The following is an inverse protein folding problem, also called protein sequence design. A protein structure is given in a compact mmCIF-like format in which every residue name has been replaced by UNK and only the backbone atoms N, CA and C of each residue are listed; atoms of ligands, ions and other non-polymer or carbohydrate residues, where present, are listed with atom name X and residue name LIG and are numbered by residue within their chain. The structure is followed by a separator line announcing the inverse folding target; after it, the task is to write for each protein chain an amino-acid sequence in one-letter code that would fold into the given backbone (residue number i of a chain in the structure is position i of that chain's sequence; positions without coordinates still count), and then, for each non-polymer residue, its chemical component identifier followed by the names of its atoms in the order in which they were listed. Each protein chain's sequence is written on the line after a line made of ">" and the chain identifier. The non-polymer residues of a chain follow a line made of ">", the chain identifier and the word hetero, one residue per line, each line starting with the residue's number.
data_IF_693712336414
#
_entry.id   IF_693712336414
#
_cell.length_a   1.000
_cell.length_b   1.000
_cell.length_c   1.000
_cell.angle_alpha   90.00
_cell.angle_beta   90.00
_cell.angle_gamma   90.00
#
_symmetry.space_group_name_H-M   'P 1'
#
loop_
_entity.id
_entity.type
_entity.pdbx_description
1 polymer ?
#
# COMPACT_ATOMS: atom_id res chain seq x y z
N UNK A 1 -7.31 15.51 -10.79
CA UNK A 1 -7.81 14.76 -9.64
C UNK A 1 -7.10 15.16 -8.37
N UNK A 2 -7.79 15.31 -7.51
CA UNK A 2 -7.37 15.13 -6.10
C UNK A 2 -7.24 14.05 -5.45
N UNK A 3 -6.26 13.68 -5.25
CA UNK A 3 -5.74 11.95 -4.50
C UNK A 3 -6.31 12.03 -3.24
N UNK A 4 -7.29 11.36 -3.34
CA UNK A 4 -8.32 10.84 -2.59
C UNK A 4 -7.65 10.18 -1.47
N UNK A 5 -7.40 10.82 -0.02
CA UNK A 5 -6.97 10.42 1.26
C UNK A 5 -7.54 9.16 2.08
N UNK A 6 -6.63 8.07 2.07
CA UNK A 6 -7.33 7.18 3.09
C UNK A 6 -6.66 7.18 4.09
N UNK A 7 -7.49 6.82 5.40
CA UNK A 7 -7.00 6.27 6.61
C UNK A 7 -6.80 4.84 7.28
N UNK A 8 -5.94 4.73 8.30
CA UNK A 8 -5.92 3.61 8.97
C UNK A 8 -5.32 3.96 9.96
N UNK A 9 -6.80 2.99 11.46
CA UNK A 9 -5.86 3.16 12.67
C UNK A 9 -5.93 1.63 13.04
N UNK A 10 -4.83 1.42 13.79
CA UNK A 10 -4.26 -0.16 14.11
C UNK A 10 -4.61 -0.49 15.43
N UNK A 11 -5.64 -1.04 16.09
CA UNK A 11 -5.65 -1.26 17.58
C UNK A 11 -5.30 -2.65 18.07
N UNK A 12 -4.48 -3.17 19.28
CA UNK A 12 -4.07 -4.30 19.01
C UNK A 12 -4.82 -4.40 20.71
N UNK A 13 -5.29 -5.54 20.65
CA UNK A 13 -6.58 -5.94 22.08
C UNK A 13 -5.18 -7.52 22.34
N UNK A 14 -4.95 -7.57 23.75
CA UNK A 14 -4.35 -8.42 23.97
C UNK A 14 -5.00 -9.31 24.97
N UNK A 15 -5.82 -10.45 25.21
CA UNK A 15 -6.76 -10.94 26.14
C UNK A 15 -5.62 -11.52 27.43
N UNK A 16 -6.04 -11.63 28.45
CA UNK A 16 -5.14 -12.21 29.52
C UNK A 16 -6.82 -13.13 30.39
N UNK A 17 -6.57 -14.61 30.58
CA UNK A 17 -7.55 -15.20 30.88
C UNK A 17 -6.63 -16.66 31.52
N UNK A 18 -7.37 -16.98 33.10
CA UNK A 18 -6.69 -17.78 33.58
C UNK A 18 -6.70 -19.26 33.14
N UNK A 19 -7.77 -19.72 31.78
CA UNK A 19 -8.37 -20.76 31.69
C UNK A 19 -7.30 -20.46 30.03
N UNK A 20 -7.36 -21.27 28.88
CA UNK A 20 -6.85 -20.99 27.97
C UNK A 20 -8.40 -21.55 26.87
N UNK A 21 -9.25 -22.08 27.77
CA UNK A 21 -10.73 -22.89 26.85
C UNK A 21 -11.36 -21.11 26.38
N UNK A 22 -11.03 -20.06 27.60
CA UNK A 22 -12.10 -18.78 27.97
C UNK A 22 -11.35 -17.94 26.29
N UNK A 23 -9.89 -17.68 25.74
CA UNK A 23 -9.68 -17.42 25.04
C UNK A 23 -9.59 -17.95 23.55
N UNK A 24 -10.69 -19.26 23.31
CA UNK A 24 -10.68 -19.62 22.09
C UNK A 24 -12.18 -19.20 21.56
N UNK A 25 -12.24 -18.43 22.28
CA UNK A 25 -13.90 -17.11 21.83
C UNK A 25 -13.11 -16.70 20.26
N UNK A 26 -14.50 -16.15 19.93
CA UNK A 26 -14.11 -14.82 18.67
C UNK A 26 -14.37 -13.60 19.73
N UNK A 27 -13.55 -12.37 19.05
CA UNK A 27 -12.88 -11.14 19.10
C UNK A 27 -13.98 -10.42 20.45
N UNK A 28 -15.50 -10.67 19.62
CA UNK A 28 -15.99 -10.33 20.18
C UNK A 28 -17.16 -10.72 21.26
N UNK A 29 -16.99 -11.94 21.94
CA UNK A 29 -17.08 -12.85 22.69
C UNK A 29 -15.72 -12.06 24.10
N UNK A 30 -14.59 -12.01 23.44
CA UNK A 30 -13.56 -11.67 24.55
C UNK A 30 -13.94 -10.46 24.97
N UNK A 31 -14.15 -9.68 24.00
CA UNK A 31 -14.52 -8.02 24.50
C UNK A 31 -15.84 -7.86 25.21
N UNK A 32 -16.52 -8.95 25.35
CA UNK A 32 -17.75 -9.03 26.02
C UNK A 32 -17.72 -9.29 27.40
N UNK A 33 -16.61 -10.56 27.78
CA UNK A 33 -16.06 -11.08 29.17
C UNK A 33 -15.08 -10.16 29.37
N UNK A 34 -14.54 -9.34 29.05
CA UNK A 34 -13.51 -8.34 29.15
C UNK A 34 -14.22 -7.38 29.98
N UNK A 35 -15.92 -6.71 29.59
CA UNK A 35 -16.37 -5.63 30.40
C UNK A 35 -17.07 -6.71 31.63
N UNK A 36 -17.08 -7.86 31.35
CA UNK A 36 -17.98 -8.42 32.93
C UNK A 36 -16.66 -9.11 33.95
N UNK A 37 -15.24 -9.03 33.89
CA UNK A 37 -14.46 -8.99 34.58
C UNK A 37 -13.50 -10.55 34.72
N UNK A 38 -14.31 -11.25 33.72
CA UNK A 38 -14.05 -12.80 33.43
C UNK A 38 -12.59 -12.86 32.85
N UNK A 39 -12.29 -11.86 32.01
CA UNK A 39 -10.95 -11.65 30.90
C UNK A 39 -10.63 -10.00 31.02
N UNK A 40 -9.08 -10.11 31.16
CA UNK A 40 -8.50 -8.85 31.77
C UNK A 40 -7.83 -8.60 30.01
N UNK A 41 -8.63 -7.66 29.26
CA UNK A 41 -8.04 -6.57 28.17
C UNK A 41 -7.19 -5.54 28.14
N UNK A 42 -6.12 -5.67 27.65
CA UNK A 42 -5.09 -4.40 27.49
C UNK A 42 -4.71 -3.88 26.14
N UNK A 43 -5.28 -2.79 25.84
CA UNK A 43 -5.16 -2.25 24.33
C UNK A 43 -4.45 -1.42 24.28
N UNK A 44 -3.43 -1.66 23.08
CA UNK A 44 -2.39 -1.25 22.51
C UNK A 44 -3.28 -0.11 21.61
N UNK A 45 -3.28 1.48 21.07
CA UNK A 45 -3.53 1.74 19.97
C UNK A 45 -2.28 2.43 19.69
N UNK A 46 -2.21 2.40 17.99
CA UNK A 46 -0.94 3.59 17.06
C UNK A 46 -2.01 4.82 16.59
N UNK A 47 -1.10 5.71 16.27
CA UNK A 47 -1.47 6.82 15.68
C UNK A 47 -2.06 6.45 14.64
N UNK A 48 -3.45 7.57 14.56
CA UNK A 48 -4.02 7.52 13.00
C UNK A 48 -2.96 7.89 12.01
N UNK A 49 -3.03 7.14 10.54
CA UNK A 49 -2.29 7.12 9.57
C UNK A 49 -2.38 7.44 8.39
N UNK A 50 -2.31 8.47 7.65
CA UNK A 50 -2.73 8.95 6.35
C UNK A 50 -1.73 7.79 5.76
N UNK A 51 -2.48 7.10 4.57
CA UNK A 51 -2.07 5.84 3.71
C UNK A 51 -2.34 6.03 2.18
N UNK A 52 -1.69 5.62 1.21
CA UNK A 52 -2.05 5.40 0.10
C UNK A 52 -2.62 4.84 -0.36
N UNK A 53 -3.70 4.81 -1.38
CA UNK A 53 -4.72 4.04 -2.42
C UNK A 53 -4.32 2.56 -2.39
N UNK A 54 -2.96 2.46 -2.86
CA UNK A 54 -2.30 0.70 -2.94
C UNK A 54 -2.42 0.39 -1.55
N UNK A 55 -2.04 1.12 -0.52
CA UNK A 55 -1.69 0.15 0.71
C UNK A 55 -3.46 0.26 1.19
N UNK A 56 -4.14 0.97 1.21
CA UNK A 56 -5.60 0.72 1.23
C UNK A 56 -5.59 -0.58 1.01
N UNK A 57 -5.85 -0.66 -0.48
CA UNK A 57 -6.19 -2.10 -1.03
C UNK A 57 -5.53 -2.94 -0.89
N UNK A 58 -3.94 -3.22 -0.25
CA UNK A 58 -3.67 -4.52 0.43
C UNK A 58 -4.03 -4.46 1.65
N UNK A 59 -4.84 -4.20 2.39
CA UNK A 59 -5.22 -3.79 3.76
C UNK A 59 -6.72 -4.46 3.75
N UNK A 60 -7.28 -4.02 2.74
CA UNK A 60 -9.02 -4.86 2.39
C UNK A 60 -8.78 -5.88 2.08
N UNK A 61 -7.47 -6.28 1.25
CA UNK A 61 -7.62 -7.77 0.62
C UNK A 61 -7.34 -9.21 1.79
N UNK A 62 -6.12 -8.24 2.71
CA UNK A 62 -5.47 -9.02 3.90
C UNK A 62 -6.51 -9.35 4.82
N UNK A 63 -7.47 -8.33 5.09
CA UNK A 63 -9.06 -8.19 5.87
C UNK A 63 -10.01 -8.98 5.69
N UNK A 64 -9.64 -9.82 4.09
CA UNK A 64 -11.11 -10.14 3.58
C UNK A 64 -11.74 -9.90 3.10
N UNK A 65 -12.30 -8.39 2.88
CA UNK A 65 -13.47 -7.90 2.47
C UNK A 65 -13.44 -7.54 1.39
N UNK A 66 -14.41 -7.53 0.77
CA UNK A 66 -14.88 -7.61 -0.42
C UNK A 66 -14.81 -6.05 -1.20
N UNK A 67 -14.39 -5.34 -2.49
CA UNK A 67 -13.24 -4.72 -2.54
C UNK A 67 -14.41 -3.13 -3.08
N UNK A 68 -15.57 -3.55 -2.54
CA UNK A 68 -16.96 -2.28 -2.81
C UNK A 68 -16.65 -1.03 -1.43
N UNK A 69 -15.88 -1.60 -0.06
CA UNK A 69 -16.06 -0.73 0.50
C UNK A 69 -15.40 0.89 0.09
N UNK A 70 -14.82 1.04 -1.15
CA UNK A 70 -14.05 2.21 -1.33
C UNK A 70 -14.07 2.03 -3.04
N UNK A 71 -14.38 3.10 -3.59
CA UNK A 71 -14.51 2.63 -5.39
C UNK A 71 -12.94 3.80 -5.67
N UNK A 72 -12.70 3.20 -7.12
CA UNK A 72 -11.55 3.51 -7.63
C UNK A 72 -9.65 2.97 -6.74
N UNK A 73 -10.14 2.14 -6.00
CA UNK A 73 -8.82 1.45 -5.46
C UNK A 73 -8.27 0.86 -6.93
N UNK A 74 -6.69 0.89 -6.88
CA UNK A 74 -6.24 -0.15 -8.10
C UNK A 74 -6.13 -1.53 -7.15
N UNK A 75 -6.43 -2.42 -8.60
CA UNK A 75 -5.82 -3.97 -7.95
C UNK A 75 -4.96 -4.27 -7.61
N UNK A 76 -3.57 -4.45 -6.92
CA UNK A 76 -2.92 -4.59 -6.80
C UNK A 76 -2.40 -5.81 -7.18
N UNK A 77 -3.26 -6.80 -7.87
CA UNK A 77 -2.31 -8.22 -8.52
C UNK A 77 -2.88 -8.00 -9.91
N UNK A 78 -3.19 -6.95 -10.25
CA UNK A 78 -3.80 -6.57 -11.48
C UNK A 78 -3.09 -5.69 -12.11
N UNK A 79 -2.07 -4.54 -11.26
CA UNK A 79 -1.41 -3.47 -11.74
C UNK A 79 -0.65 -3.61 -12.89
N UNK A 80 -0.19 -4.88 -13.03
CA UNK A 80 0.53 -5.03 -14.58
C UNK A 80 0.10 -5.33 -15.75
N UNK A 81 -1.06 -5.87 -15.08
CA UNK A 81 -1.45 -6.19 -16.60
C UNK A 81 -2.51 -4.38 -16.97
N UNK A 82 -2.62 -3.86 -16.27
CA UNK A 82 -3.30 -2.49 -16.75
C UNK A 82 -2.73 -1.87 -17.81
N UNK A 83 -3.31 -1.25 -19.23
CA UNK A 83 -2.66 -0.58 -20.61
C UNK A 83 -2.38 0.53 -20.16
N UNK A 84 -3.11 1.18 -19.03
CA UNK A 84 -2.78 2.50 -18.73
C UNK A 84 -0.94 3.02 -18.44
N UNK A 85 -1.02 1.66 -17.39
CA UNK A 85 0.68 1.65 -16.80
C UNK A 85 1.32 1.36 -17.62
N UNK A 86 0.79 0.49 -18.24
CA UNK A 86 1.77 0.17 -19.85
C UNK A 86 2.34 1.48 -20.54
N UNK A 87 1.14 1.96 -21.08
CA UNK A 87 1.29 2.90 -21.50
C UNK A 87 2.35 4.58 -20.49
N UNK A 88 2.09 4.43 -19.48
CA UNK A 88 2.95 4.89 -18.20
C UNK A 88 4.68 5.08 -18.69
N UNK A 89 4.53 3.29 -18.36
CA UNK A 89 6.17 3.10 -18.46
C UNK A 89 6.78 3.16 -20.06
N UNK A 90 5.84 3.35 -20.92
CA UNK A 90 6.82 3.58 -22.33
C UNK A 90 6.64 4.99 -22.15
N UNK A 91 5.79 6.06 -21.43
CA UNK A 91 5.70 7.22 -21.62
C UNK A 91 7.46 8.06 -20.57
N UNK A 92 7.67 7.14 -19.89
CA UNK A 92 8.62 7.21 -18.89
C UNK A 92 9.84 6.55 -19.33
N UNK A 93 9.65 5.42 -19.92
CA UNK A 93 11.18 5.03 -20.62
C UNK A 93 11.59 6.11 -21.72
N UNK A 94 10.70 6.86 -22.32
CA UNK A 94 11.41 7.67 -23.49
C UNK A 94 11.86 9.16 -22.74
N UNK A 95 11.51 9.80 -21.75
CA UNK A 95 12.09 10.68 -20.86
C UNK A 95 13.37 10.10 -20.14
N UNK A 96 14.24 11.92 -20.20
CA UNK A 96 15.34 11.40 -19.35
C UNK A 96 14.84 12.11 -17.68
N UNK A 97 15.62 11.55 -16.84
CA UNK A 97 15.17 11.34 -15.18
C UNK A 97 15.33 12.63 -14.58
N UNK A 98 15.94 13.95 -15.42
CA UNK A 98 16.26 15.24 -14.88
C UNK A 98 14.92 15.99 -15.21
N UNK A 99 13.72 15.83 -16.33
CA UNK A 99 13.08 16.42 -17.37
C UNK A 99 11.78 16.85 -16.28
N UNK A 100 11.35 17.48 -16.34
CA UNK A 100 9.57 18.26 -16.14
C UNK A 100 8.65 17.19 -16.62
N UNK A 101 9.01 16.36 -18.15
CA UNK A 101 7.77 15.39 -18.42
C UNK A 101 8.52 14.03 -17.87
N UNK A 102 10.01 13.50 -17.31
CA UNK A 102 9.91 12.90 -16.38
C UNK A 102 8.74 12.66 -15.19
N UNK A 103 9.01 13.72 -14.49
CA UNK A 103 8.19 14.20 -13.33
C UNK A 103 6.64 14.13 -13.62
N UNK A 104 6.43 14.84 -14.82
CA UNK A 104 4.97 14.71 -15.02
C UNK A 104 4.64 12.96 -15.59
N UNK A 105 5.07 12.20 -16.42
CA UNK A 105 4.38 11.05 -16.98
C UNK A 105 4.43 10.08 -15.33
N UNK A 106 5.70 10.37 -14.69
CA UNK A 106 5.97 9.69 -13.08
C UNK A 106 4.77 10.00 -12.52
N UNK A 107 4.34 11.26 -12.26
CA UNK A 107 3.25 11.59 -11.40
C UNK A 107 1.68 10.97 -11.51
N UNK A 108 2.18 10.80 -13.29
CA UNK A 108 0.50 10.10 -13.59
C UNK A 108 0.91 8.27 -13.15
N UNK A 109 2.02 7.88 -13.55
CA UNK A 109 2.53 6.36 -13.45
C UNK A 109 1.70 6.58 -11.73
N UNK A 110 1.74 6.62 -10.98
CA UNK A 110 2.34 7.00 -9.32
C UNK A 110 0.39 7.31 -9.16
N UNK A 111 -0.21 8.14 -9.96
CA UNK A 111 -1.56 8.20 -9.32
C UNK A 111 -2.44 6.98 -10.02
N UNK A 112 -2.30 6.46 -11.11
CA UNK A 112 -2.82 5.15 -11.51
C UNK A 112 -2.56 3.76 -10.57
N UNK A 113 -1.60 3.31 -10.03
CA UNK A 113 -1.15 2.72 -9.38
C UNK A 113 -1.63 2.79 -7.48
N UNK A 114 -1.91 4.35 -7.57
CA UNK A 114 -2.41 4.72 -6.19
C UNK A 114 -1.27 4.80 -5.24
N UNK A 115 -0.67 5.30 -5.95
CA UNK A 115 0.78 5.62 -4.37
C UNK A 115 1.13 7.01 -4.26
N UNK A 116 0.85 7.88 -3.04
CA UNK A 116 1.43 9.11 -2.83
C UNK A 116 2.62 9.39 -2.84
N UNK A 117 2.53 10.32 -3.79
CA UNK A 117 4.06 10.47 -4.43
C UNK A 117 5.37 11.12 -3.55
N UNK A 118 6.37 10.59 -3.26
CA UNK A 118 7.99 11.12 -3.05
C UNK A 118 8.84 9.54 -2.35
N UNK A 119 8.50 9.19 -1.25
CA UNK A 119 9.30 8.65 -0.55
C UNK A 119 10.76 7.61 -0.88
N UNK A 120 9.79 6.20 -1.81
CA UNK A 120 10.27 5.51 -2.28
C UNK A 120 10.84 6.03 -3.68
N UNK A 121 10.54 6.61 -4.86
CA UNK A 121 10.64 7.30 -6.32
C UNK A 121 12.27 8.11 -6.39
N UNK A 122 12.49 8.79 -5.49
CA UNK A 122 13.62 9.55 -5.08
C UNK A 122 14.74 8.42 -4.90
N UNK A 123 14.47 7.95 -3.74
CA UNK A 123 15.30 6.61 -3.67
C UNK A 123 15.71 5.43 -4.63
N UNK A 124 14.75 5.22 -5.21
CA UNK A 124 14.79 4.18 -6.87
C UNK A 124 15.60 4.56 -7.73
N UNK A 125 15.20 5.75 -7.67
CA UNK A 125 15.54 6.32 -9.15
C UNK A 125 17.64 6.92 -9.13
N UNK A 126 17.36 7.18 -7.49
CA UNK A 126 18.88 7.99 -7.61
C UNK A 126 20.02 7.43 -8.08
N UNK A 127 20.90 7.76 -8.46
CA UNK A 127 22.30 7.23 -8.97
C UNK A 127 22.11 6.32 -10.17
N UNK A 128 21.26 6.46 -10.67
CA UNK A 128 20.80 5.61 -12.29
C UNK A 128 21.66 5.73 -13.32
N UNK A 129 22.24 5.33 -14.25
CA UNK A 129 22.93 6.07 -15.43
C UNK A 129 21.64 6.28 -16.61
N UNK A 130 20.49 6.49 -15.87
CA UNK A 130 19.68 6.69 -17.11
C UNK A 130 19.59 6.46 -18.24
N UNK A 131 20.67 7.98 -18.70
CA UNK A 131 20.64 8.68 -20.36
C UNK A 131 21.41 7.99 -21.15
N UNK A 132 22.43 6.82 -20.18
CA UNK A 132 22.56 5.47 -21.19
C UNK A 132 22.20 4.18 -21.15
N UNK A 133 21.05 3.78 -20.65
CA UNK A 133 20.27 3.11 -20.87
C UNK A 133 19.65 2.58 -22.05
N UNK A 134 19.34 1.51 -22.45
CA UNK A 134 18.49 1.30 -23.74
C UNK A 134 16.98 1.17 -23.54
N UNK A 135 16.33 1.82 -24.26
CA UNK A 135 14.65 2.09 -23.84
C UNK A 135 14.12 0.90 -23.21
N UNK A 136 14.68 -0.69 -23.61
CA UNK A 136 13.95 -1.45 -23.08
C UNK A 136 14.63 -1.83 -21.59
N UNK A 137 15.74 -1.29 -20.89
CA UNK A 137 16.28 -1.42 -20.13
C UNK A 137 15.33 -0.58 -18.96
N UNK A 138 15.39 0.52 -19.54
CA UNK A 138 14.23 1.66 -18.66
C UNK A 138 12.88 1.17 -18.16
N UNK A 139 12.35 0.42 -19.30
CA UNK A 139 11.33 0.02 -19.20
C UNK A 139 11.41 -0.82 -17.87
N UNK A 140 12.35 -1.88 -18.18
CA UNK A 140 12.64 -2.88 -16.85
C UNK A 140 12.83 -2.22 -15.43
N UNK A 141 13.46 -0.77 -15.15
CA UNK A 141 13.62 -0.61 -13.90
C UNK A 141 12.06 0.17 -13.82
N UNK A 142 11.21 0.75 -14.63
CA UNK A 142 9.72 1.40 -13.96
C UNK A 142 9.04 0.31 -13.54
N UNK A 143 9.20 -0.67 -14.31
CA UNK A 143 8.65 -1.89 -13.58
C UNK A 143 9.36 -2.72 -12.64
N UNK A 144 10.40 -2.66 -11.85
CA UNK A 144 10.99 -2.58 -11.33
C UNK A 144 10.52 -1.52 -9.83
N UNK A 145 10.36 -0.48 -9.82
CA UNK A 145 9.76 0.63 -9.54
C UNK A 145 8.65 0.19 -9.13
N UNK A 146 7.62 -0.22 -10.00
CA UNK A 146 6.31 -0.73 -9.24
C UNK A 146 6.10 -1.90 -8.58
N UNK A 147 7.24 -2.31 -8.85
CA UNK A 147 7.51 -3.83 -7.80
C UNK A 147 7.76 -3.65 -6.18
N UNK A 148 8.56 -2.77 -6.51
CA UNK A 148 8.82 -1.76 -5.21
C UNK A 148 8.29 -1.46 -4.16
N UNK A 149 7.24 -0.49 -5.09
CA UNK A 149 5.86 0.04 -4.74
C UNK A 149 4.73 -0.93 -3.52
N UNK A 150 4.92 -1.69 -4.45
CA UNK A 150 3.91 -2.72 -4.88
C UNK A 150 4.62 -3.65 -2.51
N UNK A 151 5.49 -4.05 -2.85
CA UNK A 151 6.06 -4.84 -1.81
C UNK A 151 6.84 -3.77 -0.62
N UNK A 152 6.62 -2.27 -0.55
CA UNK A 152 6.15 -1.02 0.42
C UNK A 152 5.25 -1.36 0.99
N UNK A 153 3.85 -1.24 -0.03
CA UNK A 153 2.78 -0.77 0.37
C UNK A 153 2.04 -2.55 0.87
N UNK A 154 2.34 -3.73 0.48
CA UNK A 154 2.08 -5.18 1.34
C UNK A 154 2.82 -5.10 2.62
N UNK A 155 4.38 -4.93 2.74
CA UNK A 155 5.00 -4.96 3.95
C UNK A 155 4.45 -3.54 4.79
N UNK A 156 3.82 -2.54 4.51
CA UNK A 156 3.03 -1.64 5.48
C UNK A 156 1.84 -1.87 6.09
N UNK A 157 1.78 -2.97 5.70
CA UNK A 157 -0.19 -3.77 6.40
C UNK A 157 0.11 -4.83 7.04
N UNK A 158 1.78 -5.11 6.87
CA UNK A 158 2.05 -6.46 7.47
C UNK A 158 2.92 -6.25 8.88
N UNK A 159 2.87 -4.82 9.34
CA UNK A 159 3.17 -4.94 10.67
C UNK A 159 2.29 -4.60 11.79
#
# INVERSE_FOLDING_TARGET
>A
MSQQNYYRKTVTVTFYAENPEVLEQSVEGLAQEAVTGEIVADAGDQKTETISPLEAAYGLIRAGSEPRFFMDLPDPELINENPEVEECIVALARCDIETPEFDEALGRLQAIIGVNSGDLAAQFFSGMDWANMAANVRRDKVRGYIGAEQSHADSAVSR
#
